data_IF_109325496527
#
_entry.id   IF_109325496527
#
_cell.length_a   1.000
_cell.length_b   1.000
_cell.length_c   1.000
_cell.angle_alpha   90.00
_cell.angle_beta   90.00
_cell.angle_gamma   90.00
#
_symmetry.space_group_name_H-M   'P 1'
#
loop_
_entity.id
_entity.type
_entity.pdbx_description
1 polymer ?
#
# COMPACT_ATOMS: atom_id res chain seq x y z
N UNK A 1 -21.16 2.81 -6.80
CA UNK A 1 -21.28 2.33 -5.28
C UNK A 1 -21.19 2.96 -4.64
N UNK A 2 -22.25 3.80 -3.74
CA UNK A 2 -22.18 4.81 -2.84
C UNK A 2 -22.69 4.21 -1.43
N UNK A 3 -22.36 3.38 -0.80
CA UNK A 3 -22.72 3.15 0.71
C UNK A 3 -22.94 4.01 1.18
N UNK A 4 -23.87 4.13 1.83
CA UNK A 4 -24.68 5.39 3.07
C UNK A 4 -23.90 5.23 4.55
N UNK A 5 -22.49 5.69 4.22
CA UNK A 5 -22.05 5.35 5.92
C UNK A 5 -22.67 6.53 6.62
N UNK A 6 -22.37 6.22 8.09
CA UNK A 6 -22.34 7.18 9.63
C UNK A 6 -21.92 8.40 8.84
N UNK A 7 -22.15 9.81 9.14
CA UNK A 7 -21.26 10.47 9.27
C UNK A 7 -19.95 10.74 10.08
N UNK A 8 -18.60 10.90 9.13
CA UNK A 8 -17.47 11.05 10.10
C UNK A 8 -16.80 12.41 10.18
N UNK A 9 -17.46 13.37 9.62
CA UNK A 9 -17.03 15.01 9.67
C UNK A 9 -15.75 14.95 8.52
N UNK A 10 -15.41 14.02 7.98
CA UNK A 10 -15.05 13.88 6.47
C UNK A 10 -15.36 14.70 5.35
N UNK A 11 -15.30 15.26 4.41
CA UNK A 11 -15.67 15.43 3.17
C UNK A 11 -14.44 16.39 2.45
N UNK A 12 -14.90 15.48 0.88
CA UNK A 12 -13.57 15.55 -0.24
C UNK A 12 -14.38 16.40 -0.72
N UNK A 13 -13.63 16.97 -1.81
CA UNK A 13 -13.47 17.81 -2.92
C UNK A 13 -13.17 17.30 -3.95
N UNK A 14 -14.11 16.48 -4.86
CA UNK A 14 -13.89 15.53 -6.28
C UNK A 14 -13.56 16.79 -7.48
N UNK A 15 -13.76 18.06 -7.10
CA UNK A 15 -13.20 19.27 -7.91
C UNK A 15 -11.63 19.36 -8.42
N UNK A 16 -11.18 19.29 -6.95
CA UNK A 16 -9.48 19.23 -6.41
C UNK A 16 -8.79 18.60 -7.10
N UNK A 17 -9.25 16.97 -7.77
CA UNK A 17 -8.65 16.11 -7.61
C UNK A 17 -7.91 16.46 -9.29
N UNK A 18 -6.34 15.95 -8.98
CA UNK A 18 -5.12 16.20 -9.86
C UNK A 18 -4.38 14.70 -9.79
N UNK A 19 -4.31 14.44 -11.19
CA UNK A 19 -3.19 13.26 -11.59
C UNK A 19 -1.78 13.63 -12.12
N UNK A 20 -0.79 13.50 -11.70
CA UNK A 20 0.57 13.37 -12.04
C UNK A 20 1.47 11.94 -12.61
N UNK A 21 1.93 11.68 -13.64
CA UNK A 21 2.59 10.69 -13.67
C UNK A 21 4.11 10.92 -12.65
N UNK A 22 4.53 9.51 -12.52
CA UNK A 22 5.42 9.27 -11.45
C UNK A 22 6.57 8.97 -12.35
N UNK A 23 7.49 8.24 -12.50
CA UNK A 23 8.10 7.39 -13.32
C UNK A 23 9.06 7.17 -12.17
N UNK A 24 8.91 5.90 -11.43
CA UNK A 24 9.50 5.33 -10.74
C UNK A 24 10.91 4.70 -11.14
N UNK A 25 12.17 4.53 -11.03
CA UNK A 25 13.80 3.92 -11.33
C UNK A 25 13.56 2.90 -12.47
N UNK A 26 12.44 2.44 -12.67
CA UNK A 26 12.55 1.05 -13.49
C UNK A 26 10.57 0.63 -14.64
N UNK A 27 10.78 0.79 -15.72
CA UNK A 27 9.88 0.77 -16.26
C UNK A 27 8.28 0.81 -16.39
N UNK A 28 8.19 1.16 -15.05
CA UNK A 28 6.84 1.43 -14.90
C UNK A 28 6.26 3.32 -14.78
N UNK A 29 5.17 3.48 -14.94
CA UNK A 29 4.66 4.86 -15.20
C UNK A 29 3.45 4.65 -13.98
N UNK A 30 3.49 5.01 -12.22
CA UNK A 30 2.68 5.22 -11.55
C UNK A 30 2.17 6.35 -12.08
N UNK A 31 1.00 6.69 -11.11
CA UNK A 31 0.14 7.74 -11.33
C UNK A 31 0.07 8.61 -9.73
N UNK A 32 0.02 10.20 -9.33
CA UNK A 32 0.21 10.15 -7.80
C UNK A 32 -0.94 10.83 -8.42
N UNK A 33 -1.70 10.78 -7.21
CA UNK A 33 -3.30 11.69 -7.68
C UNK A 33 -3.27 12.30 -6.17
N UNK A 34 -3.76 13.57 -6.50
CA UNK A 34 -3.48 14.66 -5.12
C UNK A 34 -5.19 15.05 -4.64
N UNK A 35 -5.75 15.37 -3.87
CA UNK A 35 -6.63 16.11 -3.88
C UNK A 35 -7.32 16.81 -2.12
N UNK A 36 -7.72 17.88 -1.99
CA UNK A 36 -8.50 18.18 -1.04
C UNK A 36 -9.40 17.33 -0.30
N UNK A 37 -8.86 17.03 0.79
CA UNK A 37 -10.73 17.34 1.92
C UNK A 37 -10.63 18.17 3.00
N UNK A 38 -11.38 17.83 3.95
CA UNK A 38 -11.42 19.14 5.36
C UNK A 38 -12.30 17.51 6.36
N UNK A 39 -11.56 17.71 7.30
CA UNK A 39 -12.48 17.31 8.33
C UNK A 39 -12.73 18.32 9.48
N UNK A 40 -14.54 18.69 9.54
CA UNK A 40 -15.03 20.04 9.63
C UNK A 40 -14.24 21.17 9.03
N UNK A 41 -13.47 22.12 9.97
CA UNK A 41 -13.45 23.45 9.36
C UNK A 41 -11.23 23.64 9.28
N UNK A 42 -10.89 22.02 9.19
CA UNK A 42 -9.42 21.74 9.11
C UNK A 42 -8.98 21.39 7.53
N UNK A 43 -8.40 21.59 6.61
CA UNK A 43 -8.28 21.58 5.94
C UNK A 43 -6.80 20.35 5.61
N UNK A 44 -7.29 19.37 4.91
CA UNK A 44 -6.48 18.33 4.57
C UNK A 44 -6.24 17.78 3.38
N UNK A 45 -5.11 17.71 3.12
CA UNK A 45 -4.16 17.23 1.34
C UNK A 45 -3.71 15.96 1.59
N UNK A 46 -4.82 15.52 0.73
CA UNK A 46 -4.73 13.96 0.69
C UNK A 46 -4.05 13.18 -0.37
N UNK A 47 -3.05 12.58 -0.65
CA UNK A 47 -2.25 11.51 -2.02
C UNK A 47 -2.95 10.30 -1.88
N UNK A 48 -2.92 9.80 -3.03
CA UNK A 48 -2.80 8.21 -3.43
C UNK A 48 -2.30 8.12 -4.61
N UNK A 49 -0.96 7.03 -3.96
CA UNK A 49 0.34 6.65 -5.27
C UNK A 49 -0.46 5.35 -5.78
N UNK A 50 -0.70 5.56 -7.16
CA UNK A 50 -1.42 4.14 -8.06
C UNK A 50 -0.06 3.58 -8.82
N UNK A 51 0.13 2.46 -8.57
CA UNK A 51 1.28 1.25 -9.39
C UNK A 51 0.74 0.86 -10.15
N UNK A 52 0.91 0.78 -10.93
CA UNK A 52 0.45 -0.81 -12.17
C UNK A 52 1.28 -2.03 -12.17
N UNK A 53 1.16 -2.83 -12.81
CA UNK A 53 2.11 -4.06 -13.17
C UNK A 53 2.36 -4.94 -12.09
N UNK A 54 1.74 -4.53 -11.04
CA UNK A 54 2.12 -5.40 -9.68
C UNK A 54 1.57 -6.54 -9.54
N UNK A 55 2.63 -7.77 -9.53
CA UNK A 55 2.41 -9.16 -9.52
C UNK A 55 1.76 -9.48 -7.92
N UNK A 56 0.80 -9.83 -7.52
CA UNK A 56 0.01 -10.06 -6.62
C UNK A 56 -0.26 -11.58 -6.15
N UNK A 57 0.47 -11.97 -5.22
CA UNK A 57 0.63 -13.39 -4.65
C UNK A 57 0.14 -13.38 -3.26
N UNK A 58 -0.73 -14.26 -3.31
CA UNK A 58 -1.20 -15.86 -4.44
C UNK A 58 -2.60 -14.69 -5.01
N UNK A 59 -2.96 -13.33 -4.56
CA UNK A 59 -4.01 -12.23 -5.38
C UNK A 59 -4.39 -11.78 -4.36
N UNK A 60 -5.14 -10.83 -4.49
CA UNK A 60 -5.71 -9.60 -3.61
C UNK A 60 -6.57 -10.60 -2.76
N UNK A 61 -6.24 -10.06 -1.45
CA UNK A 61 -7.23 -10.61 -0.49
C UNK A 61 -8.03 -9.88 0.27
N UNK A 62 -9.83 -9.88 0.57
CA UNK A 62 -10.36 -9.33 0.97
C UNK A 62 -10.21 -8.80 2.88
N UNK A 63 -9.45 -7.41 2.58
CA UNK A 63 -9.30 -7.41 4.55
C UNK A 63 -10.17 -6.58 4.87
N UNK A 64 -10.42 -6.91 6.36
CA UNK A 64 -11.47 -6.13 6.95
C UNK A 64 -10.19 -4.64 7.81
N UNK A 65 -10.75 -3.46 7.69
CA UNK A 65 -9.66 -2.65 7.67
C UNK A 65 -10.40 -2.19 9.11
N UNK A 66 -9.17 -2.12 10.41
CA UNK A 66 -9.30 -1.89 11.49
C UNK A 66 -10.60 -0.16 11.29
N UNK A 67 -11.65 0.34 11.96
CA UNK A 67 -11.69 1.56 12.61
C UNK A 67 -11.58 2.27 13.88
N UNK A 68 -11.75 2.98 13.44
CA UNK A 68 -11.02 3.81 14.54
C UNK A 68 -13.03 4.49 15.41
N UNK A 69 -13.60 5.60 14.86
CA UNK A 69 -14.75 5.23 15.15
C UNK A 69 -16.02 4.20 14.67
N UNK A 70 -16.38 3.85 15.88
CA UNK A 70 -16.94 2.22 16.42
C UNK A 70 -18.28 2.10 15.06
N UNK A 71 -17.46 2.07 14.15
CA UNK A 71 -18.40 1.83 12.72
C UNK A 71 -18.26 0.68 12.07
N UNK A 72 -18.95 0.05 10.96
CA UNK A 72 -18.60 -1.13 10.47
C UNK A 72 -17.43 -0.93 9.42
N UNK A 73 -16.33 -2.69 9.63
CA UNK A 73 -14.93 -2.19 9.26
C UNK A 73 -15.04 -2.80 7.81
N UNK A 74 -14.35 -1.52 6.91
CA UNK A 74 -14.52 -1.77 5.55
C UNK A 74 -13.95 -2.61 4.97
N UNK A 75 -14.36 -3.09 3.80
CA UNK A 75 -13.71 -4.32 3.60
C UNK A 75 -12.72 -3.99 2.10
N UNK A 76 -11.64 -4.21 2.12
CA UNK A 76 -10.34 -3.31 1.22
C UNK A 76 -10.01 -4.87 0.66
N UNK A 77 -9.63 -5.00 -0.79
CA UNK A 77 -8.39 -5.58 -1.60
C UNK A 77 -7.23 -5.49 -0.75
N UNK A 78 -6.36 -6.12 0.01
CA UNK A 78 -5.37 -5.84 0.07
C UNK A 78 -4.15 -6.64 -0.12
N UNK A 79 -2.91 -6.59 0.11
CA UNK A 79 -1.91 -7.74 -0.04
C UNK A 79 -2.13 -8.69 1.08
N UNK A 80 -1.41 -9.86 0.61
CA UNK A 80 -0.95 -10.68 2.00
C UNK A 80 0.04 -10.25 3.01
N UNK A 81 0.24 -10.81 4.15
CA UNK A 81 1.51 -10.22 4.82
C UNK A 81 2.76 -10.66 4.47
N UNK A 82 2.82 -12.20 3.48
CA UNK A 82 3.76 -12.85 3.05
C UNK A 82 4.13 -11.87 1.73
N UNK A 83 3.00 -11.29 0.86
CA UNK A 83 3.59 -10.11 -0.44
C UNK A 83 4.41 -9.01 0.41
N UNK A 84 3.83 -8.44 1.63
CA UNK A 84 4.23 -7.07 2.19
C UNK A 84 5.65 -7.26 2.58
N UNK A 85 5.57 -8.65 3.26
CA UNK A 85 7.23 -9.17 3.63
C UNK A 85 8.36 -9.34 2.56
N UNK A 86 7.76 -9.75 1.49
CA UNK A 86 8.27 -10.35 -0.06
C UNK A 86 9.02 -9.07 -0.50
N UNK A 87 8.02 -7.49 -0.60
CA UNK A 87 8.69 -6.65 -1.35
C UNK A 87 9.02 -5.69 -0.65
N UNK A 88 9.27 -5.22 0.48
CA UNK A 88 10.12 -5.08 1.62
C UNK A 88 11.21 -5.83 1.28
N UNK A 89 11.35 -6.45 1.54
CA UNK A 89 12.61 -7.92 1.34
C UNK A 89 13.61 -7.20 -0.04
N UNK A 90 12.41 -7.17 -0.78
CA UNK A 90 12.96 -7.28 -2.50
C UNK A 90 13.74 -5.49 -2.77
N UNK A 91 13.01 -4.62 -1.99
CA UNK A 91 13.90 -3.11 -1.82
C UNK A 91 15.02 -3.10 -1.05
N UNK A 92 15.23 -3.64 0.22
CA UNK A 92 16.06 -4.41 0.93
C UNK A 92 17.10 -4.65 0.22
N UNK A 93 16.91 -5.75 -0.34
CA UNK A 93 18.21 -6.20 -1.35
C UNK A 93 18.76 -5.11 -2.70
N UNK A 94 17.90 -4.75 -3.49
CA UNK A 94 17.62 -3.75 -4.06
C UNK A 94 18.96 -2.94 -3.94
N UNK A 95 18.23 -2.19 -3.12
CA UNK A 95 18.65 -1.19 -2.79
C UNK A 95 20.69 -1.12 -2.11
N UNK A 96 20.55 -2.37 -1.14
CA UNK A 96 21.90 -2.60 -0.53
C UNK A 96 22.46 -1.64 -0.01
N UNK A 97 23.46 -1.22 0.04
CA UNK A 97 24.40 -0.37 1.00
C UNK A 97 23.93 1.66 0.55
N UNK A 98 22.85 1.52 -0.81
CA UNK A 98 22.38 2.65 -0.69
C UNK A 98 21.09 2.79 0.25
N UNK A 99 20.58 1.60 0.52
CA UNK A 99 18.98 1.90 1.56
C UNK A 99 19.54 2.29 2.60
N UNK A 100 18.21 3.70 2.54
CA UNK A 100 18.23 4.82 3.36
C UNK A 100 16.48 4.57 4.15
N UNK A 101 16.11 2.91 3.48
CA UNK A 101 14.36 2.41 4.29
C UNK A 101 14.03 1.89 5.27
N UNK A 102 15.21 2.33 6.22
CA UNK A 102 15.28 1.87 7.34
C UNK A 102 14.00 1.50 8.36
N UNK A 103 12.83 2.27 7.99
CA UNK A 103 11.23 1.63 8.47
C UNK A 103 11.28 0.26 7.64
N UNK A 104 11.80 -0.48 6.27
CA UNK A 104 11.46 -1.65 5.71
C UNK A 104 11.73 -2.87 6.69
N UNK A 105 12.60 -2.09 7.28
CA UNK A 105 13.71 -3.13 8.43
C UNK A 105 12.65 -3.45 9.24
N UNK A 106 11.98 -2.43 10.26
CA UNK A 106 11.28 -1.97 11.17
C UNK A 106 9.93 -2.67 11.25
N UNK A 107 9.42 -2.63 10.12
CA UNK A 107 8.19 -3.16 9.46
C UNK A 107 8.10 -4.58 9.41
N UNK A 108 9.36 -5.41 8.66
CA UNK A 108 9.48 -6.66 8.39
C UNK A 108 9.96 -7.25 9.55
N UNK A 109 10.25 -6.95 10.77
CA UNK A 109 10.94 -7.43 12.12
C UNK A 109 9.08 -7.19 13.06
N UNK A 110 9.02 -6.40 12.37
CA UNK A 110 7.23 -5.95 13.70
C UNK A 110 6.44 -6.89 13.03
N UNK A 111 6.18 -7.29 11.70
CA UNK A 111 5.52 -8.17 11.17
C UNK A 111 6.16 -9.62 11.44
N UNK A 112 7.19 -10.13 11.70
CA UNK A 112 7.51 -11.43 12.42
C UNK A 112 7.15 -11.25 13.81
N UNK A 113 7.53 -10.24 14.62
CA UNK A 113 6.89 -10.78 15.72
C UNK A 113 5.61 -10.69 16.27
N UNK A 114 4.58 -10.10 15.35
CA UNK A 114 3.07 -10.32 15.65
C UNK A 114 2.36 -11.05 14.66
N UNK A 115 3.02 -11.83 13.65
CA UNK A 115 2.17 -12.86 13.28
C UNK A 115 2.75 -14.03 12.74
N UNK A 116 2.20 -15.03 12.86
CA UNK A 116 2.94 -16.66 12.40
C UNK A 116 3.11 -16.45 10.65
N UNK A 117 3.77 -16.92 10.07
CA UNK A 117 4.09 -17.36 8.60
C UNK A 117 4.14 -18.76 8.52
N UNK A 118 3.18 -18.73 7.42
CA UNK A 118 3.62 -20.00 6.40
C UNK A 118 4.53 -20.05 5.19
N UNK A 119 5.97 -20.63 5.71
CA UNK A 119 7.19 -20.74 4.77
C UNK A 119 7.08 -20.83 3.77
N UNK A 120 5.80 -21.90 3.15
CA UNK A 120 5.74 -21.54 1.75
C UNK A 120 4.88 -20.99 1.39
N UNK A 121 4.60 -20.28 1.75
CA UNK A 121 3.21 -19.14 1.66
C UNK A 121 4.30 -18.13 1.53
N UNK A 122 5.24 -17.53 2.27
CA UNK A 122 6.31 -16.75 1.99
C UNK A 122 7.46 -17.01 1.33
N UNK A 123 7.70 -18.18 0.98
CA UNK A 123 8.65 -18.51 0.25
C UNK A 123 8.46 -18.91 -1.17
N UNK A 124 7.00 -18.64 -1.23
CA UNK A 124 6.08 -18.40 -2.58
C UNK A 124 5.95 -16.44 -3.12
N UNK A 125 5.90 -15.93 -2.33
CA UNK A 125 5.80 -14.53 -2.83
C UNK A 125 7.27 -13.81 -2.47
N UNK A 126 8.34 -14.09 -1.88
CA UNK A 126 9.47 -13.59 -2.03
C UNK A 126 9.68 -14.10 -3.48
N UNK A 127 9.63 -15.66 -4.10
CA UNK A 127 9.57 -15.80 -5.35
C UNK A 127 8.93 -15.06 -6.98
N UNK A 128 8.05 -14.47 -5.68
CA UNK A 128 7.18 -14.06 -7.34
C UNK A 128 6.85 -12.26 -6.27
N UNK A 129 7.91 -11.68 -5.86
CA UNK A 129 7.50 -10.58 -5.08
C UNK A 129 6.62 -9.62 -6.32
N UNK A 130 5.99 -8.79 -5.71
CA UNK A 130 5.41 -8.02 -6.63
C UNK A 130 6.62 -7.15 -7.45
N UNK A 131 6.50 -7.38 -8.61
CA UNK A 131 7.98 -6.74 -9.32
C UNK A 131 8.06 -5.22 -9.68
N UNK A 132 8.76 -4.58 -8.90
CA UNK A 132 9.49 -3.08 -9.22
C UNK A 132 10.46 -4.81 -10.03
N UNK A 133 9.94 -4.87 -11.61
CA UNK A 133 10.42 -5.80 -12.59
C UNK A 133 10.54 -4.56 -14.10
N UNK A 134 11.43 -4.29 -14.93
CA UNK A 134 12.06 -4.73 -15.74
C UNK A 134 13.47 -4.23 -15.77
N UNK A 135 14.61 -4.68 -16.45
CA UNK A 135 15.97 -4.82 -15.84
C UNK A 135 16.89 -3.40 -16.64
N UNK A 136 17.29 -2.74 -16.30
CA UNK A 136 19.14 -2.23 -16.14
C UNK A 136 19.50 -1.08 -15.15
#
# INVERSE_FOLDING_TARGET
MRSRLEPDALVFDPTSITGRVIKEDADYEGVLVTFRGSLQKVPLPMQIDVGFGDVVFPGALVIEYPTILEQAAPKLRGYSRESAVAEKFEAMVKLGLLNSRMKDFYDIWLLSRQFDFDGAALAGAIKKPSLIAAQQ
#
